data_IF_372667688149
#
_entry.id   IF_372667688149
#
_cell.length_a   1.000
_cell.length_b   1.000
_cell.length_c   1.000
_cell.angle_alpha   90.00
_cell.angle_beta   90.00
_cell.angle_gamma   90.00
#
_symmetry.space_group_name_H-M   'P 1'
#
loop_
_entity.id
_entity.type
_entity.pdbx_description
1 polymer ?
#
# COMPACT_ATOMS: atom_id res chain seq x y z
N UNK A 1 28.82 -3.81 77.58
CA UNK A 1 30.73 -3.59 77.86
C UNK A 1 31.05 -3.90 76.16
N UNK A 2 31.56 -3.20 75.37
CA UNK A 2 32.76 -2.77 74.60
C UNK A 2 33.02 -3.58 73.01
N UNK A 3 32.96 -2.97 72.01
CA UNK A 3 33.61 -2.69 70.83
C UNK A 3 34.04 -4.55 69.74
N UNK A 4 34.01 -4.12 68.53
CA UNK A 4 34.92 -3.51 67.94
C UNK A 4 34.13 -3.74 66.50
N UNK A 5 34.15 -2.28 65.62
CA UNK A 5 34.91 -2.28 64.54
C UNK A 5 35.68 -3.67 63.58
N UNK A 6 34.98 -3.84 62.22
CA UNK A 6 35.86 -2.61 61.19
C UNK A 6 35.10 -2.91 59.70
N UNK A 7 34.81 -2.40 59.07
CA UNK A 7 35.36 -2.31 57.52
C UNK A 7 34.61 -3.06 56.38
N UNK A 8 33.65 -2.83 55.23
CA UNK A 8 34.32 -3.06 53.90
C UNK A 8 33.23 -1.91 53.15
N UNK A 9 33.59 -1.12 52.97
CA UNK A 9 32.74 0.10 51.72
C UNK A 9 33.61 -0.81 50.46
N UNK A 10 32.11 -1.44 49.74
CA UNK A 10 32.80 -1.28 48.39
C UNK A 10 31.90 -0.94 47.53
N UNK A 11 32.68 0.15 46.72
CA UNK A 11 32.38 1.24 45.88
C UNK A 11 32.08 0.25 44.51
N UNK A 12 31.57 -0.13 43.91
CA UNK A 12 31.33 -0.70 42.73
C UNK A 12 30.78 -0.09 41.56
N UNK A 13 32.28 0.81 40.78
CA UNK A 13 31.99 1.28 39.84
C UNK A 13 31.84 0.94 38.45
N UNK A 14 29.78 0.84 38.22
CA UNK A 14 29.79 0.37 36.99
C UNK A 14 30.19 0.94 35.56
N UNK A 15 31.10 0.52 35.17
CA UNK A 15 31.55 1.09 33.74
C UNK A 15 30.16 0.84 32.77
N UNK A 16 29.35 1.91 32.33
CA UNK A 16 28.51 1.30 31.62
C UNK A 16 28.99 1.83 30.19
N UNK A 17 29.65 0.86 29.44
CA UNK A 17 29.56 1.33 27.95
C UNK A 17 28.27 1.39 27.44
N UNK A 18 28.41 2.52 27.00
CA UNK A 18 27.30 3.02 25.63
C UNK A 18 26.84 2.47 24.46
N UNK A 19 26.90 1.10 24.25
CA UNK A 19 27.04 0.62 22.78
C UNK A 19 26.16 1.87 21.99
N UNK A 20 26.70 2.63 21.17
CA UNK A 20 25.73 3.24 20.14
C UNK A 20 25.72 2.92 19.35
N UNK A 21 24.64 2.19 19.04
CA UNK A 21 24.18 1.79 17.49
C UNK A 21 24.02 3.12 16.46
N UNK A 22 25.58 3.12 15.58
CA UNK A 22 24.87 3.63 14.85
C UNK A 22 23.71 3.24 13.01
N UNK A 23 22.47 3.60 13.62
CA UNK A 23 21.46 3.78 12.41
C UNK A 23 22.58 4.88 11.13
N UNK A 24 23.00 3.74 10.08
CA UNK A 24 22.88 4.67 8.79
C UNK A 24 21.61 5.04 8.30
N UNK A 25 20.96 6.15 7.93
CA UNK A 25 20.40 6.35 7.48
C UNK A 25 20.25 6.04 6.27
N UNK A 26 19.86 5.12 4.83
CA UNK A 26 19.97 5.26 3.46
C UNK A 26 19.65 6.81 3.06
N UNK A 27 21.08 6.87 2.87
CA UNK A 27 20.75 8.43 1.97
C UNK A 27 19.59 8.14 0.93
N UNK A 28 18.70 8.44 0.54
CA UNK A 28 17.74 8.35 -0.29
C UNK A 28 18.27 9.88 -1.07
N UNK A 29 19.06 9.34 -2.12
CA UNK A 29 20.07 10.37 -3.18
C UNK A 29 18.67 10.67 -3.83
N UNK A 30 17.82 11.81 -4.07
CA UNK A 30 16.95 12.53 -4.94
C UNK A 30 17.80 12.08 -6.09
N UNK A 31 17.17 11.36 -6.98
CA UNK A 31 17.32 10.86 -8.59
C UNK A 31 16.80 12.08 -9.44
N UNK A 32 17.52 12.90 -9.36
CA UNK A 32 16.89 14.27 -10.57
C UNK A 32 16.61 13.31 -11.97
N UNK A 33 15.60 13.41 -12.47
CA UNK A 33 15.46 12.73 -13.88
C UNK A 33 14.61 14.23 -14.40
N UNK A 34 15.48 14.80 -15.52
CA UNK A 34 14.56 16.14 -16.08
C UNK A 34 13.96 15.37 -16.99
N UNK A 35 13.77 14.27 -17.63
CA UNK A 35 13.60 13.60 -18.45
C UNK A 35 11.94 13.24 -18.25
N UNK A 36 11.46 13.53 -16.70
CA UNK A 36 10.45 13.38 -16.13
C UNK A 36 9.83 14.36 -15.83
N UNK A 37 10.11 15.66 -16.03
CA UNK A 37 9.73 16.83 -15.53
C UNK A 37 8.76 17.71 -16.44
N UNK A 38 7.13 17.17 -16.12
CA UNK A 38 6.51 18.26 -16.64
C UNK A 38 5.33 16.74 -17.38
N UNK A 39 5.79 15.45 -17.16
CA UNK A 39 5.59 14.23 -18.32
C UNK A 39 4.07 14.41 -17.66
N UNK A 40 3.09 14.43 -18.59
CA UNK A 40 2.03 13.94 -18.15
C UNK A 40 1.28 12.31 -18.49
N UNK A 41 0.87 11.91 -16.86
CA UNK A 41 0.63 10.49 -17.08
C UNK A 41 -0.76 10.40 -16.37
N UNK A 42 -1.26 9.80 -17.66
CA UNK A 42 -2.94 8.92 -17.07
C UNK A 42 -3.03 7.95 -15.88
N UNK A 43 -3.79 8.32 -15.03
CA UNK A 43 -4.24 7.31 -13.90
C UNK A 43 -5.79 6.61 -14.05
N UNK A 44 -6.04 5.39 -14.08
CA UNK A 44 -7.49 5.09 -14.11
C UNK A 44 -7.74 4.40 -12.62
N UNK A 45 -8.72 4.01 -12.31
CA UNK A 45 -9.17 3.54 -10.45
C UNK A 45 -10.09 2.68 -10.62
N UNK A 46 -9.99 2.28 -9.33
CA UNK A 46 -11.78 1.76 -9.19
C UNK A 46 -12.67 2.38 -8.89
N UNK A 47 -14.04 2.48 -9.44
CA UNK A 47 -14.63 3.51 -8.79
C UNK A 47 -15.53 3.85 -8.06
N UNK A 48 -15.78 2.12 -7.40
CA UNK A 48 -16.19 2.50 -5.93
C UNK A 48 -15.83 1.50 -5.14
N UNK A 49 -14.69 1.23 -5.07
CA UNK A 49 -13.83 0.65 -3.50
C UNK A 49 -12.88 1.08 -2.46
N UNK A 50 -13.83 2.41 -1.79
CA UNK A 50 -13.11 2.72 -0.78
C UNK A 50 -12.95 1.99 0.36
N UNK A 51 -11.84 2.66 1.32
CA UNK A 51 -10.77 3.45 0.99
C UNK A 51 -9.99 3.49 -0.04
N UNK A 52 -9.86 2.03 -0.69
CA UNK A 52 -8.63 1.55 -1.63
C UNK A 52 -8.60 3.03 -3.33
N UNK A 53 -9.62 2.53 -3.55
CA UNK A 53 -10.06 3.65 -5.33
C UNK A 53 -11.62 3.83 -5.14
N UNK A 54 -11.63 5.59 -5.95
CA UNK A 54 -13.07 5.34 -5.50
C UNK A 54 -13.32 6.92 -6.65
N UNK A 55 -14.06 7.29 -7.22
CA UNK A 55 -14.43 8.44 -8.33
C UNK A 55 -14.88 9.41 -7.00
N UNK A 56 -14.28 10.27 -7.21
CA UNK A 56 -14.45 11.56 -6.46
C UNK A 56 -16.08 12.66 -6.90
N UNK A 57 -16.92 13.10 -6.71
CA UNK A 57 -17.64 14.13 -7.15
C UNK A 57 -17.26 15.09 -8.75
N UNK A 58 -15.58 15.19 -8.28
CA UNK A 58 -15.08 16.03 -9.35
C UNK A 58 -14.37 15.24 -10.74
N UNK A 59 -15.15 14.34 -10.37
CA UNK A 59 -14.57 12.86 -11.19
C UNK A 59 -12.98 12.84 -11.41
N UNK A 60 -12.35 12.87 -10.09
CA UNK A 60 -11.27 12.38 -10.04
C UNK A 60 -11.10 11.10 -9.07
N UNK A 61 -9.69 10.58 -9.62
CA UNK A 61 -9.35 9.22 -8.67
C UNK A 61 -9.01 9.08 -7.30
N UNK A 62 -9.90 9.30 -6.16
CA UNK A 62 -9.60 9.24 -5.01
C UNK A 62 -9.23 7.83 -4.52
N UNK A 63 -8.67 8.16 -2.76
CA UNK A 63 -8.19 6.55 -2.11
C UNK A 63 -6.65 6.25 -1.97
N UNK A 64 -6.69 5.38 -1.58
CA UNK A 64 -5.02 4.93 -1.12
C UNK A 64 -4.45 5.03 -1.92
N UNK A 65 -4.35 4.17 -3.06
CA UNK A 65 -3.69 4.06 -4.61
C UNK A 65 -3.33 5.30 -5.30
N UNK A 66 -3.88 6.21 -5.27
CA UNK A 66 -4.18 7.21 -5.67
C UNK A 66 -3.17 8.01 -5.15
N UNK A 67 -3.43 8.67 -3.77
CA UNK A 67 -2.61 9.72 -2.88
C UNK A 67 -0.65 8.62 -3.00
N UNK A 68 -0.60 7.04 -3.14
CA UNK A 68 0.74 6.81 -3.12
C UNK A 68 0.79 7.05 -4.78
N UNK A 69 0.46 6.71 -5.78
CA UNK A 69 0.98 7.14 -6.58
C UNK A 69 1.43 8.81 -6.78
N UNK A 70 0.45 9.30 -6.85
CA UNK A 70 0.79 11.07 -6.99
C UNK A 70 2.00 11.30 -5.75
N UNK A 71 1.67 10.70 -4.50
CA UNK A 71 3.01 10.84 -3.46
C UNK A 71 4.60 10.53 -4.50
N UNK A 72 4.51 9.37 -5.27
CA UNK A 72 5.86 8.68 -6.02
C UNK A 72 6.07 9.67 -7.12
N UNK A 73 5.32 10.33 -7.77
CA UNK A 73 5.39 10.72 -9.18
C UNK A 73 5.59 11.78 -9.23
N UNK A 74 5.53 12.78 -7.84
CA UNK A 74 5.12 14.54 -7.63
C UNK A 74 6.58 14.90 -7.46
N UNK A 75 7.43 14.09 -6.73
CA UNK A 75 8.86 14.51 -6.44
C UNK A 75 9.89 14.48 -8.20
N UNK A 76 8.99 13.82 -8.81
CA UNK A 76 9.96 13.74 -10.28
C UNK A 76 9.46 14.60 -10.84
N UNK A 77 8.62 15.35 -10.61
CA UNK A 77 8.14 16.09 -11.74
C UNK A 77 6.98 15.87 -12.62
N UNK A 78 6.20 14.48 -12.43
CA UNK A 78 5.38 14.00 -13.56
C UNK A 78 4.18 14.53 -13.10
N UNK A 79 2.92 14.96 -13.92
CA UNK A 79 1.84 15.62 -13.89
C UNK A 79 0.97 13.97 -13.86
N UNK A 80 0.19 13.88 -12.93
CA UNK A 80 -0.79 13.12 -12.71
C UNK A 80 -2.13 13.31 -13.04
N UNK A 81 -2.66 13.07 -14.27
CA UNK A 81 -3.98 12.98 -14.81
C UNK A 81 -4.70 11.72 -14.68
N UNK A 82 -5.85 12.14 -13.22
CA UNK A 82 -6.99 10.84 -12.65
C UNK A 82 -8.12 11.12 -12.87
N UNK A 83 -8.87 12.33 -14.00
CA UNK A 83 -9.97 12.43 -14.51
C UNK A 83 -10.71 11.11 -14.98
N UNK A 84 -11.27 10.38 -14.40
CA UNK A 84 -11.81 9.65 -14.72
C UNK A 84 -13.61 9.57 -14.81
N UNK A 85 -14.39 9.07 -16.15
CA UNK A 85 -15.50 8.83 -15.94
C UNK A 85 -15.95 7.65 -16.97
N UNK A 86 -15.16 6.62 -16.40
CA UNK A 86 -15.28 5.40 -16.80
C UNK A 86 -15.40 4.81 -16.00
N UNK A 87 -16.03 2.93 -16.21
CA UNK A 87 -15.95 2.21 -15.02
C UNK A 87 -14.64 1.02 -14.87
N UNK A 88 -14.47 0.25 -14.13
CA UNK A 88 -13.48 -0.54 -14.46
C UNK A 88 -12.92 -1.33 -15.49
N UNK A 89 -14.27 -1.84 -15.80
CA UNK A 89 -13.71 -2.86 -17.60
C UNK A 89 -13.11 -1.96 -18.45
N UNK A 90 -13.74 -0.81 -18.60
CA UNK A 90 -12.95 -0.07 -18.89
C UNK A 90 -11.58 0.83 -19.15
N UNK A 91 -11.63 0.87 -17.72
CA UNK A 91 -10.38 1.37 -17.56
C UNK A 91 -9.05 -0.19 -17.81
N UNK A 92 -9.48 -1.17 -17.39
CA UNK A 92 -8.38 -2.59 -17.85
C UNK A 92 -8.54 -2.48 -19.14
N UNK A 93 -9.48 -1.80 -19.85
CA UNK A 93 -9.11 -2.01 -21.60
C UNK A 93 -8.29 -0.91 -22.33
N UNK A 94 -8.59 0.64 -21.62
CA UNK A 94 -7.79 1.24 -21.95
C UNK A 94 -6.25 1.14 -21.59
N UNK A 95 -5.96 0.47 -20.32
CA UNK A 95 -4.28 0.15 -20.30
C UNK A 95 -4.17 -0.47 -21.26
N UNK A 96 -4.48 -1.87 -21.32
CA UNK A 96 -4.44 -2.92 -22.85
C UNK A 96 -4.53 -1.62 -23.41
N UNK A 97 -5.00 -0.93 -24.22
CA UNK A 97 -4.78 -0.28 -25.51
C UNK A 97 -3.48 0.67 -25.09
N UNK A 98 -2.97 1.05 -24.85
CA UNK A 98 -1.81 2.34 -24.13
C UNK A 98 -2.26 3.42 -24.04
N UNK A 99 -3.73 3.77 -23.73
CA UNK A 99 -4.22 5.10 -23.73
C UNK A 99 -4.37 5.34 -21.89
N UNK A 100 -4.10 4.72 -20.89
CA UNK A 100 -3.79 5.20 -19.68
C UNK A 100 -2.47 4.39 -19.10
N UNK A 101 -1.84 5.34 -18.33
CA UNK A 101 -0.55 4.66 -18.33
C UNK A 101 -0.47 4.07 -17.11
N UNK A 102 -1.28 4.31 -15.88
CA UNK A 102 -1.13 3.38 -14.69
C UNK A 102 -2.88 3.55 -14.11
N UNK A 103 -2.49 1.99 -13.47
CA UNK A 103 -4.09 1.59 -12.64
C UNK A 103 -3.31 0.97 -11.61
N UNK A 104 -4.45 0.84 -10.84
CA UNK A 104 -4.27 0.16 -9.08
C UNK A 104 -5.38 -0.82 -9.10
N UNK A 105 -5.26 -2.05 -9.16
CA UNK A 105 -5.70 -3.18 -8.85
C UNK A 105 -4.86 -4.58 -8.49
N UNK A 106 -5.78 -5.08 -8.79
CA UNK A 106 -5.38 -7.17 -8.20
C UNK A 106 -4.10 -7.27 -9.32
N UNK A 107 -2.93 -7.84 -9.28
CA UNK A 107 -2.26 -9.03 -10.06
C UNK A 107 -2.38 -9.87 -10.00
N UNK A 108 -3.08 -10.54 -11.27
CA UNK A 108 -3.53 -11.66 -12.04
C UNK A 108 -2.78 -11.82 -12.94
N UNK A 109 -2.82 -13.58 -13.72
CA UNK A 109 -1.65 -13.69 -14.58
C UNK A 109 -2.45 -13.24 -15.83
N UNK A 110 -3.37 -12.89 -16.04
CA UNK A 110 -4.56 -12.37 -17.23
C UNK A 110 -3.93 -11.32 -17.35
N UNK A 111 -3.94 -10.02 -16.42
CA UNK A 111 -3.45 -8.64 -16.46
C UNK A 111 -1.74 -8.56 -16.63
N UNK A 112 -0.83 -9.84 -16.56
CA UNK A 112 0.77 -9.75 -16.49
C UNK A 112 1.10 -9.59 -17.53
N UNK A 113 0.10 -10.35 -18.74
CA UNK A 113 0.18 -10.40 -20.14
C UNK A 113 0.15 -9.15 -20.70
N UNK A 114 0.17 -7.62 -20.02
CA UNK A 114 -0.07 -6.60 -20.92
C UNK A 114 0.57 -5.31 -19.92
N UNK A 115 0.25 -6.06 -18.59
CA UNK A 115 1.04 -4.81 -17.51
C UNK A 115 1.83 -5.03 -16.57
N UNK A 116 2.54 -4.44 -16.35
CA UNK A 116 3.89 -4.52 -15.00
C UNK A 116 3.42 -4.47 -13.57
N UNK A 117 3.58 -4.90 -12.96
CA UNK A 117 3.15 -4.51 -11.28
C UNK A 117 4.43 -4.43 -10.83
N UNK A 118 4.12 -3.85 -9.68
CA UNK A 118 5.71 -3.44 -8.61
C UNK A 118 5.33 -5.00 -7.87
N UNK A 119 6.78 -5.01 -7.16
CA UNK A 119 6.69 -6.41 -6.55
C UNK A 119 6.35 -5.92 -5.03
N UNK A 120 6.56 -4.62 -4.89
CA UNK A 120 5.67 -4.69 -3.16
C UNK A 120 4.25 -3.72 -3.79
N UNK A 121 3.30 -4.89 -2.66
CA UNK A 121 1.85 -3.83 -3.13
C UNK A 121 1.37 -2.43 -2.04
N UNK A 122 0.77 -1.96 -2.75
CA UNK A 122 0.88 -0.51 -2.24
C UNK A 122 -0.82 -1.16 -0.68
N UNK A 123 -1.49 -2.29 -0.85
CA UNK A 123 -2.43 -2.62 -0.07
C UNK A 123 -2.52 -4.19 -0.21
N UNK A 124 -2.23 -4.62 0.88
CA UNK A 124 -3.02 -6.42 1.22
C UNK A 124 -3.76 -6.57 1.84
N UNK A 125 -4.78 -7.45 1.10
CA UNK A 125 -6.14 -7.60 1.77
C UNK A 125 -6.42 -9.07 1.70
N UNK A 126 -7.78 -9.37 2.87
CA UNK A 126 -7.55 -10.61 3.08
C UNK A 126 -8.97 -10.76 2.45
N UNK A 127 -9.59 -11.84 1.94
CA UNK A 127 -11.15 -12.32 1.59
C UNK A 127 -11.50 -12.58 2.66
N UNK A 128 -13.04 -12.52 3.30
CA UNK A 128 -14.17 -12.66 4.12
C UNK A 128 -15.09 -13.08 3.41
N UNK A 129 -15.86 -14.12 4.38
CA UNK A 129 -16.77 -14.17 3.50
C UNK A 129 -18.04 -13.66 4.79
N UNK A 130 -18.77 -12.97 4.44
CA UNK A 130 -20.15 -12.05 4.60
C UNK A 130 -21.24 -12.76 4.89
N UNK A 131 -22.29 -12.68 5.57
CA UNK A 131 -23.52 -13.46 5.65
C UNK A 131 -24.43 -12.94 6.48
N UNK A 132 -25.73 -12.52 6.99
CA UNK A 132 -26.96 -12.48 7.64
C UNK A 132 -26.70 -12.65 9.07
N UNK A 133 -26.30 -12.20 10.03
CA UNK A 133 -26.20 -12.65 11.41
C UNK A 133 -27.51 -13.21 11.68
N UNK A 134 -28.77 -13.45 11.09
CA UNK A 134 -29.76 -13.91 11.60
C UNK A 134 -29.84 -15.14 10.69
N UNK A 135 -29.19 -15.33 9.71
CA UNK A 135 -28.73 -16.60 9.07
C UNK A 135 -27.38 -17.16 8.80
N UNK A 136 -26.79 -17.47 9.68
CA UNK A 136 -25.50 -17.88 9.46
C UNK A 136 -24.84 -19.13 9.01
N UNK A 137 -24.17 -19.26 7.43
CA UNK A 137 -23.67 -20.13 6.91
C UNK A 137 -22.26 -20.70 7.62
N UNK A 138 -22.64 -22.03 8.27
CA UNK A 138 -21.49 -22.94 8.56
C UNK A 138 -20.42 -22.79 7.21
N UNK A 139 -18.87 -22.68 7.13
CA UNK A 139 -17.79 -22.76 6.32
C UNK A 139 -16.67 -23.60 6.77
N UNK A 140 -16.60 -24.51 6.30
CA UNK A 140 -15.60 -25.19 6.05
C UNK A 140 -14.34 -25.59 5.23
N UNK A 141 -15.45 -25.42 3.65
CA UNK A 141 -14.88 -25.58 2.57
C UNK A 141 -15.80 -24.53 1.38
N UNK A 142 -15.02 -24.50 0.27
CA UNK A 142 -15.69 -24.15 -0.85
C UNK A 142 -16.99 -24.83 -1.41
N UNK A 143 -17.05 -25.95 -1.17
CA UNK A 143 -18.34 -26.65 -1.23
C UNK A 143 -19.51 -26.57 -0.40
N UNK A 144 -19.45 -26.21 0.69
CA UNK A 144 -20.43 -25.71 1.71
C UNK A 144 -20.81 -24.10 1.00
N UNK A 145 -20.25 -23.79 -0.19
CA UNK A 145 -20.90 -22.86 -0.94
C UNK A 145 -21.92 -23.12 -1.90
N UNK A 146 -21.90 -24.22 -2.76
CA UNK A 146 -22.89 -25.14 -3.13
C UNK A 146 -24.46 -24.63 -3.20
N UNK A 147 -25.35 -24.43 -4.66
CA UNK A 147 -26.64 -23.60 -4.06
C UNK A 147 -27.17 -22.29 -3.33
N UNK A 148 -25.56 -21.76 -2.95
CA UNK A 148 -26.05 -20.46 -2.27
C UNK A 148 -25.60 -19.48 -3.20
N UNK A 149 -25.97 -18.34 -3.42
CA UNK A 149 -25.90 -17.27 -4.26
C UNK A 149 -24.85 -16.18 -3.34
N UNK A 150 -23.96 -16.23 -3.92
CA UNK A 150 -22.79 -15.41 -3.70
C UNK A 150 -22.76 -14.55 -4.63
N UNK A 151 -22.29 -13.11 -3.90
CA UNK A 151 -21.92 -11.97 -4.39
C UNK A 151 -20.65 -11.05 -4.53
#
# INVERSE_FOLDING_TARGET
MNRWLSSAAFTAIGLLMSVTVNVFAADVTPSTRPDLQGLPVRLCGNPAYPPVSWIAPDDRVQGVNAAVIRALLQPLGVKVDDLQNSNWRRCLKEVELGNVDIISGFRTEARQAYMSFLETPIVTESIYLYYPVDAPVPFFSWEDLSGLRVG
#
